data_IF_287021244443
#
_entry.id   IF_287021244443
#
_cell.length_a   1.000
_cell.length_b   1.000
_cell.length_c   1.000
_cell.angle_alpha   90.00
_cell.angle_beta   90.00
_cell.angle_gamma   90.00
#
_symmetry.space_group_name_H-M   'P 1'
#
loop_
_entity.id
_entity.type
_entity.pdbx_description
1 polymer ?
#
# COMPACT_ATOMS: atom_id res chain seq x y z
N UNK A 1 -0.59 -24.44 69.30
CA UNK A 1 0.16 -23.54 68.76
C UNK A 1 0.23 -23.28 67.18
N UNK A 2 -0.26 -23.00 66.36
CA UNK A 2 0.20 -21.68 65.76
C UNK A 2 0.80 -22.21 64.63
N UNK A 3 0.32 -21.69 63.29
CA UNK A 3 -0.13 -20.47 62.86
C UNK A 3 -0.35 -21.11 61.15
N UNK A 4 -1.29 -20.80 60.54
CA UNK A 4 -1.74 -20.46 59.30
C UNK A 4 -0.95 -19.43 59.08
N UNK A 5 -0.79 -18.41 57.06
CA UNK A 5 -1.72 -18.10 56.65
C UNK A 5 -1.41 -18.60 55.09
N UNK A 6 -2.80 -19.48 54.35
CA UNK A 6 -3.66 -18.27 53.28
C UNK A 6 -2.40 -17.82 52.13
N UNK A 7 -2.75 -18.48 51.26
CA UNK A 7 -2.73 -17.33 49.87
C UNK A 7 -3.88 -18.12 48.79
N UNK A 8 -4.82 -17.01 49.22
CA UNK A 8 -5.67 -17.19 48.20
C UNK A 8 -5.28 -16.34 46.55
N UNK A 9 -5.45 -16.85 45.58
CA UNK A 9 -5.27 -16.44 44.24
C UNK A 9 -6.62 -17.18 43.98
N UNK A 10 -7.64 -16.09 43.82
CA UNK A 10 -8.78 -15.76 42.88
C UNK A 10 -8.19 -15.11 42.02
N UNK A 11 -8.28 -15.80 40.56
CA UNK A 11 -8.76 -14.57 39.31
C UNK A 11 -9.05 -15.57 38.57
N UNK A 12 -10.42 -15.63 38.14
CA UNK A 12 -11.51 -14.98 37.37
C UNK A 12 -11.28 -16.08 35.70
N UNK A 13 -12.41 -16.82 35.80
CA UNK A 13 -12.69 -17.13 34.37
C UNK A 13 -13.40 -16.09 33.43
N UNK A 14 -12.71 -15.40 32.86
CA UNK A 14 -13.17 -14.39 31.74
C UNK A 14 -14.06 -15.57 30.55
N UNK A 15 -15.95 -15.99 31.11
CA UNK A 15 -16.23 -15.30 29.62
C UNK A 15 -16.19 -14.38 28.88
N UNK A 16 -15.44 -14.49 27.92
CA UNK A 16 -15.86 -13.66 26.55
C UNK A 16 -16.79 -14.39 25.81
N UNK A 17 -17.80 -14.18 26.08
CA UNK A 17 -19.06 -14.00 25.10
C UNK A 17 -18.40 -13.37 23.92
N UNK A 18 -18.51 -14.50 22.87
CA UNK A 18 -18.58 -13.57 21.35
C UNK A 18 -19.74 -13.82 20.66
N UNK A 19 -20.67 -12.43 20.39
CA UNK A 19 -21.81 -12.26 19.58
C UNK A 19 -21.44 -13.16 18.69
N UNK A 20 -22.55 -14.14 18.54
CA UNK A 20 -23.05 -14.72 17.47
C UNK A 20 -23.50 -13.73 16.91
N UNK A 21 -22.75 -13.85 15.18
CA UNK A 21 -23.06 -12.32 14.71
C UNK A 21 -24.31 -13.44 13.63
N UNK A 22 -25.29 -13.32 13.51
CA UNK A 22 -25.45 -13.52 12.72
C UNK A 22 -25.52 -13.12 10.84
N UNK A 23 -25.02 -14.39 10.52
CA UNK A 23 -24.96 -14.34 8.69
C UNK A 23 -26.20 -13.48 8.06
N UNK A 24 -26.64 -12.24 7.49
CA UNK A 24 -27.71 -12.41 6.70
C UNK A 24 -27.68 -12.94 5.17
N UNK A 25 -28.17 -13.95 5.72
CA UNK A 25 -28.71 -15.10 4.41
C UNK A 25 -29.60 -13.92 3.62
N UNK A 26 -29.11 -13.11 2.41
CA UNK A 26 -29.72 -12.71 1.63
C UNK A 26 -29.35 -13.07 0.39
N UNK A 27 -29.99 -13.62 -0.35
CA UNK A 27 -29.53 -14.15 -2.13
C UNK A 27 -29.92 -12.75 -2.46
N UNK A 28 -29.13 -12.86 -3.74
CA UNK A 28 -29.57 -11.70 -4.80
C UNK A 28 -28.07 -11.71 -5.17
N UNK A 29 -28.13 -12.34 -6.67
CA UNK A 29 -27.35 -12.02 -7.89
C UNK A 29 -26.38 -10.76 -7.59
N UNK A 30 -25.97 -10.75 -7.34
CA UNK A 30 -24.54 -9.27 -6.98
C UNK A 30 -23.82 -9.49 -8.93
N UNK A 31 -24.53 -8.63 -9.81
CA UNK A 31 -23.42 -8.54 -10.77
C UNK A 31 -21.61 -8.24 -10.36
N UNK A 32 -20.92 -8.78 -10.46
CA UNK A 32 -19.32 -8.70 -10.66
C UNK A 32 -19.10 -6.98 -10.92
N UNK A 33 -19.25 -6.15 -10.45
CA UNK A 33 -19.25 -4.74 -10.30
C UNK A 33 -17.76 -4.75 -9.96
N UNK A 34 -16.45 -5.26 -10.34
CA UNK A 34 -15.54 -5.57 -10.33
C UNK A 34 -14.84 -3.94 -9.77
N UNK A 35 -14.62 -3.51 -8.66
CA UNK A 35 -14.43 -2.31 -8.20
C UNK A 35 -12.94 -1.84 -8.95
N UNK A 36 -13.10 -0.85 -9.98
CA UNK A 36 -11.97 -0.60 -10.40
C UNK A 36 -11.02 0.25 -9.63
N UNK A 37 -9.97 0.06 -10.19
CA UNK A 37 -8.87 0.18 -8.87
C UNK A 37 -8.10 1.20 -10.04
N UNK A 38 -7.72 2.34 -9.54
CA UNK A 38 -6.90 3.43 -10.12
C UNK A 38 -5.90 4.00 -9.37
N UNK A 39 -4.85 4.45 -10.02
CA UNK A 39 -3.33 4.71 -9.55
C UNK A 39 -3.70 6.40 -10.36
N UNK A 40 -3.21 7.49 -9.23
CA UNK A 40 -3.21 8.95 -9.40
C UNK A 40 -1.39 9.23 -9.19
N UNK A 41 -1.48 10.13 -10.55
CA UNK A 41 0.18 10.49 -10.25
C UNK A 41 0.09 11.68 -11.11
N UNK A 42 0.61 12.56 -10.19
CA UNK A 42 0.83 14.04 -10.90
C UNK A 42 1.96 14.80 -11.09
N UNK A 43 2.19 15.52 -12.14
CA UNK A 43 3.43 16.19 -12.07
C UNK A 43 3.11 17.74 -12.44
N UNK A 44 4.48 18.08 -11.38
CA UNK A 44 3.49 19.83 -11.56
C UNK A 44 4.88 20.50 -11.58
N UNK A 45 4.95 21.85 -12.86
CA UNK A 45 6.58 22.22 -12.86
C UNK A 45 6.14 23.83 -11.90
N UNK A 46 7.15 24.37 -10.86
CA UNK A 46 6.60 25.35 -10.28
C UNK A 46 7.92 26.29 -10.59
N UNK A 47 7.53 27.14 -11.68
CA UNK A 47 8.43 28.46 -11.26
C UNK A 47 8.69 29.62 -9.89
N UNK A 48 10.11 29.57 -9.46
CA UNK A 48 9.91 29.76 -8.27
C UNK A 48 11.23 31.21 -8.22
N UNK A 49 11.40 32.34 -7.49
CA UNK A 49 12.51 33.42 -7.60
C UNK A 49 13.50 32.78 -6.72
N UNK A 50 12.20 31.77 -5.37
CA UNK A 50 13.20 31.01 -4.25
C UNK A 50 12.99 29.82 -3.68
N UNK A 51 13.72 28.94 -4.80
CA UNK A 51 13.46 27.40 -4.79
C UNK A 51 13.55 27.03 -3.14
N UNK A 52 14.23 27.46 -2.37
CA UNK A 52 13.62 26.95 -1.09
C UNK A 52 12.96 27.40 -0.23
N UNK A 53 12.63 28.59 0.03
CA UNK A 53 11.53 28.83 0.47
C UNK A 53 10.13 28.65 -0.24
N UNK A 54 9.93 28.00 -1.49
CA UNK A 54 8.89 27.55 -2.23
C UNK A 54 8.86 25.83 -1.83
N UNK A 55 10.19 24.73 -1.38
CA UNK A 55 10.16 23.84 -1.00
C UNK A 55 9.40 23.67 0.43
N UNK A 56 10.38 24.91 1.48
CA UNK A 56 9.56 24.78 2.87
C UNK A 56 8.15 24.82 2.41
N UNK A 57 7.44 25.22 1.78
CA UNK A 57 6.03 25.69 2.05
C UNK A 57 5.01 24.67 1.44
N UNK A 58 5.69 23.60 0.42
CA UNK A 58 4.92 22.73 -0.10
C UNK A 58 5.81 21.27 0.71
N UNK A 59 6.70 21.69 1.59
CA UNK A 59 6.99 20.59 2.44
C UNK A 59 5.59 20.85 3.97
N UNK A 60 5.62 21.71 4.15
CA UNK A 60 4.40 22.52 5.59
C UNK A 60 3.28 22.03 4.74
N UNK A 61 2.53 21.92 3.40
CA UNK A 61 1.43 21.59 2.65
C UNK A 61 1.38 20.18 3.02
N UNK A 62 2.57 19.43 2.56
CA UNK A 62 2.34 18.07 2.12
C UNK A 62 2.04 17.28 4.33
N UNK A 63 2.70 17.98 4.89
CA UNK A 63 2.23 17.45 6.19
C UNK A 63 0.87 17.90 6.49
N UNK A 64 0.56 19.08 6.26
CA UNK A 64 -0.95 19.61 6.30
C UNK A 64 -1.90 18.88 6.46
N UNK A 65 -2.07 18.00 4.80
CA UNK A 65 -2.69 16.84 4.25
C UNK A 65 -2.17 15.50 4.94
N UNK A 66 -1.60 14.70 5.80
CA UNK A 66 -1.23 13.78 6.15
C UNK A 66 -0.41 13.44 4.89
N UNK A 67 0.05 13.75 4.34
CA UNK A 67 0.89 13.44 2.99
C UNK A 67 2.50 13.17 3.77
N UNK A 68 3.48 12.34 2.45
CA UNK A 68 4.79 12.36 3.43
C UNK A 68 5.43 12.45 1.98
N UNK A 69 7.23 12.94 2.06
CA UNK A 69 7.86 12.92 1.30
C UNK A 69 8.64 11.75 0.57
N UNK A 70 8.79 11.26 -0.47
CA UNK A 70 9.76 9.96 -0.94
C UNK A 70 10.94 10.40 -0.97
N UNK A 71 11.13 11.51 -1.78
CA UNK A 71 12.46 12.22 -2.14
C UNK A 71 12.62 13.67 -2.26
N UNK A 72 13.58 14.40 -1.76
CA UNK A 72 13.76 15.14 -1.32
C UNK A 72 15.28 15.92 -2.71
N UNK A 73 15.21 16.58 -3.49
CA UNK A 73 16.51 17.00 -4.03
C UNK A 73 16.31 18.70 -4.53
N UNK A 74 17.62 19.42 -4.52
CA UNK A 74 17.31 20.67 -5.26
C UNK A 74 16.77 21.28 -6.50
N UNK A 75 16.20 20.20 -6.89
CA UNK A 75 15.24 20.59 -8.66
C UNK A 75 14.21 19.60 -8.51
N UNK A 76 14.00 18.51 -7.83
CA UNK A 76 12.97 17.42 -7.84
C UNK A 76 11.99 17.64 -5.92
N UNK A 77 10.82 17.33 -5.80
CA UNK A 77 10.10 17.29 -5.06
C UNK A 77 9.34 16.30 -5.22
N UNK A 78 9.53 14.51 -4.54
CA UNK A 78 8.51 13.87 -4.69
C UNK A 78 7.58 13.37 -3.22
N UNK A 79 6.48 13.54 -3.02
CA UNK A 79 5.73 12.98 -2.55
C UNK A 79 4.66 12.58 -2.45
N UNK A 80 3.39 11.99 -2.03
CA UNK A 80 2.09 11.27 -1.72
C UNK A 80 1.21 11.92 -0.67
N UNK A 81 -0.03 12.11 -1.46
CA UNK A 81 -0.48 12.57 -0.61
C UNK A 81 -1.85 11.73 -0.37
N UNK A 82 -2.98 11.61 0.47
CA UNK A 82 -4.12 10.76 0.31
C UNK A 82 -4.81 11.33 -0.85
N UNK A 83 -5.76 10.16 -1.59
CA UNK A 83 -6.57 10.58 -2.34
C UNK A 83 -7.26 11.13 -2.33
N UNK A 84 -8.07 11.04 -1.23
CA UNK A 84 -9.29 11.90 -1.04
C UNK A 84 -9.19 13.24 -0.66
N UNK A 85 -7.66 13.68 0.18
CA UNK A 85 -7.15 15.50 -0.30
C UNK A 85 -6.75 16.03 -1.66
N UNK A 86 -6.85 15.11 -2.85
CA UNK A 86 -5.51 15.72 -3.72
C UNK A 86 -6.42 17.08 -4.31
N UNK A 87 -7.83 17.38 -4.44
CA UNK A 87 -8.03 18.18 -5.25
C UNK A 87 -7.78 19.66 -4.29
N UNK A 88 -8.18 19.55 -3.22
CA UNK A 88 -8.14 20.49 -2.35
C UNK A 88 -6.69 20.46 -2.16
N UNK A 89 -5.92 19.94 -1.81
CA UNK A 89 -4.02 20.42 -1.86
C UNK A 89 -3.60 20.96 -3.76
N UNK A 90 -4.15 20.24 -4.68
CA UNK A 90 -3.87 21.25 -5.64
C UNK A 90 -4.36 22.59 -5.92
N UNK A 91 -5.60 22.90 -5.15
CA UNK A 91 -6.26 24.26 -4.99
C UNK A 91 -5.23 25.06 -4.20
N UNK A 92 -4.59 24.47 -3.02
CA UNK A 92 -3.64 25.09 -2.29
C UNK A 92 -2.50 25.69 -2.73
N UNK A 93 -1.86 24.22 -3.65
CA UNK A 93 -0.48 24.47 -4.41
C UNK A 93 -0.98 25.83 -5.39
N UNK A 94 -1.81 25.80 -5.81
CA UNK A 94 -2.26 26.90 -7.18
C UNK A 94 -2.40 28.11 -6.40
N UNK A 95 -2.85 27.95 -5.47
CA UNK A 95 -2.88 29.49 -4.88
C UNK A 95 -1.10 29.94 -4.26
N UNK A 96 -0.46 28.64 -3.36
CA UNK A 96 0.14 29.12 -2.67
C UNK A 96 1.86 29.43 -4.06
N UNK A 97 1.97 29.25 -4.98
CA UNK A 97 2.71 29.15 -6.19
C UNK A 97 2.11 29.01 -7.34
N UNK A 98 3.05 29.99 -8.37
CA UNK A 98 2.47 30.01 -9.81
C UNK A 98 2.93 28.82 -10.71
N UNK A 99 1.91 28.10 -10.25
CA UNK A 99 1.78 26.46 -10.44
C UNK A 99 1.78 26.83 -12.57
N UNK A 100 2.50 26.63 -12.70
CA UNK A 100 2.68 26.81 -14.57
C UNK A 100 1.93 25.92 -15.63
N UNK A 101 2.21 24.54 -14.75
CA UNK A 101 1.62 23.34 -15.60
C UNK A 101 1.34 22.20 -14.86
N UNK A 102 0.60 21.53 -14.29
CA UNK A 102 -0.05 19.82 -13.65
C UNK A 102 -0.28 19.12 -14.89
N UNK A 103 0.45 18.21 -15.34
CA UNK A 103 0.00 17.36 -16.00
C UNK A 103 -0.63 16.25 -15.25
N UNK A 104 -1.17 15.89 -14.57
CA UNK A 104 -2.52 14.35 -14.19
C UNK A 104 -2.16 13.21 -15.47
N UNK A 105 -2.12 11.98 -15.00
CA UNK A 105 -2.17 10.54 -15.23
C UNK A 105 -2.88 9.75 -14.05
N UNK A 106 -4.04 9.15 -14.65
CA UNK A 106 -4.88 8.45 -14.33
C UNK A 106 -4.81 6.67 -14.83
N UNK A 107 -4.27 6.06 -14.46
CA UNK A 107 -3.73 4.66 -14.85
C UNK A 107 -4.73 3.79 -13.97
N UNK A 108 -5.42 3.00 -14.71
CA UNK A 108 -6.07 1.55 -14.14
C UNK A 108 -5.09 0.07 -13.91
N UNK A 109 -5.19 0.08 -12.93
CA UNK A 109 -4.08 -0.69 -12.06
C UNK A 109 -5.13 -2.38 -11.88
N UNK A 110 -6.71 -1.89 -12.07
CA UNK A 110 -7.57 -3.08 -11.67
C UNK A 110 -6.94 -4.68 -12.23
N UNK A 111 -6.68 -4.68 -13.70
CA UNK A 111 -6.12 -6.06 -14.38
C UNK A 111 -4.61 -6.70 -13.88
N UNK A 112 -3.54 -5.46 -13.93
CA UNK A 112 -2.73 -5.86 -12.70
C UNK A 112 -2.85 -6.56 -11.20
N UNK A 113 -3.40 -5.97 -10.82
CA UNK A 113 -4.05 -6.19 -9.28
C UNK A 113 -4.46 -7.58 -9.43
N UNK A 114 -6.08 -7.86 -9.90
CA UNK A 114 -6.74 -9.14 -10.55
C UNK A 114 -5.54 -10.39 -10.90
N UNK A 115 -4.79 -9.79 -11.47
CA UNK A 115 -3.87 -10.90 -12.09
C UNK A 115 -2.53 -11.00 -11.10
N UNK A 116 -2.27 -10.43 -9.98
CA UNK A 116 -1.63 -10.67 -8.72
C UNK A 116 -2.36 -11.63 -8.30
N UNK A 117 -3.51 -11.27 -7.74
CA UNK A 117 -4.56 -11.75 -7.16
C UNK A 117 -4.36 -13.85 -7.41
N UNK A 118 -5.13 -13.41 -8.40
CA UNK A 118 -5.07 -15.01 -9.36
C UNK A 118 -3.53 -16.03 -9.09
N UNK A 119 -2.81 -14.91 -9.48
CA UNK A 119 -1.16 -15.78 -9.39
C UNK A 119 -1.32 -16.19 -8.34
N UNK A 120 -1.25 -15.20 -7.07
CA UNK A 120 -0.94 -15.82 -5.63
C UNK A 120 -1.99 -16.85 -5.57
N UNK A 121 -3.24 -17.20 -5.44
CA UNK A 121 -4.20 -18.41 -5.77
C UNK A 121 -3.71 -19.40 -5.97
N UNK A 122 -2.96 -19.06 -7.46
CA UNK A 122 -2.50 -20.36 -8.14
C UNK A 122 -0.73 -21.29 -7.42
N UNK A 123 0.14 -19.74 -6.92
CA UNK A 123 1.28 -20.27 -5.90
C UNK A 123 1.13 -20.91 -4.82
N UNK A 124 -0.32 -20.10 -3.72
CA UNK A 124 -0.88 -20.71 -2.64
C UNK A 124 -1.13 -22.59 -3.03
N UNK A 125 -1.93 -22.95 -3.85
CA UNK A 125 -2.15 -23.74 -4.37
C UNK A 125 -1.07 -25.14 -4.58
N UNK A 126 -0.26 -24.52 -4.86
CA UNK A 126 1.51 -24.89 -5.49
C UNK A 126 1.86 -25.47 -4.10
N UNK A 127 1.98 -24.39 -3.45
CA UNK A 127 2.70 -24.33 -2.28
C UNK A 127 1.55 -25.92 -1.21
N UNK A 128 0.86 -25.82 -1.37
CA UNK A 128 -0.53 -26.74 -0.27
C UNK A 128 0.27 -28.14 -1.36
N UNK A 129 -0.13 -28.27 -2.43
CA UNK A 129 0.10 -29.81 -3.09
C UNK A 129 1.77 -30.40 -2.87
N UNK A 130 3.15 -29.03 -2.54
CA UNK A 130 4.37 -29.55 -2.34
C UNK A 130 4.47 -29.55 -0.64
N UNK A 131 3.23 -28.89 0.23
CA UNK A 131 3.10 -29.75 1.98
C UNK A 131 2.83 -31.30 1.64
N UNK A 132 1.82 -31.56 1.13
CA UNK A 132 0.82 -32.48 1.27
C UNK A 132 2.15 -33.96 0.40
N UNK A 133 2.92 -33.75 -0.54
CA UNK A 133 3.75 -34.64 -0.90
C UNK A 133 4.56 -35.20 0.01
N UNK A 134 4.80 -34.04 0.78
CA UNK A 134 5.99 -34.02 2.40
C UNK A 134 5.67 -35.12 3.42
N UNK A 135 3.88 -34.31 3.84
CA UNK A 135 3.38 -34.98 4.76
C UNK A 135 2.79 -36.77 4.75
N UNK A 136 2.55 -36.82 3.09
CA UNK A 136 2.52 -38.24 2.85
C UNK A 136 3.87 -39.04 2.63
N UNK A 137 4.69 -38.57 2.99
CA UNK A 137 6.20 -39.65 2.36
C UNK A 137 6.46 -39.90 1.55
N UNK A 138 5.36 -39.56 -0.03
CA UNK A 138 5.34 -40.43 -1.47
C UNK A 138 6.30 -39.74 -2.45
N UNK A 139 7.81 -39.11 -1.07
CA UNK A 139 8.33 -38.78 -2.19
C UNK A 139 9.66 -39.47 -2.29
N UNK A 140 10.16 -39.95 -3.09
CA UNK A 140 11.62 -40.93 -3.46
C UNK A 140 13.03 -39.94 -2.71
N UNK A 141 13.52 -40.43 -2.04
CA UNK A 141 14.81 -39.88 -1.15
C UNK A 141 15.22 -38.74 -2.45
N UNK A 142 15.52 -39.56 -3.83
CA UNK A 142 16.53 -38.72 -5.22
C UNK A 142 15.99 -37.40 -5.38
N UNK A 143 14.40 -37.53 -5.39
CA UNK A 143 13.50 -36.04 -5.96
C UNK A 143 12.93 -35.27 -4.38
N UNK A 144 13.64 -35.66 -3.14
CA UNK A 144 13.19 -34.56 -2.06
C UNK A 144 14.09 -33.60 -2.09
N UNK A 145 14.91 -33.32 -2.86
CA UNK A 145 15.61 -31.95 -2.73
C UNK A 145 15.35 -31.26 -3.98
N UNK A 146 14.28 -31.31 -4.93
CA UNK A 146 14.25 -30.46 -6.11
C UNK A 146 12.74 -30.33 -5.46
N UNK A 147 12.34 -30.99 -5.45
CA UNK A 147 11.09 -30.59 -4.41
C UNK A 147 10.79 -29.85 -3.65
N UNK A 148 12.12 -29.63 -3.10
CA UNK A 148 12.20 -28.42 -1.84
C UNK A 148 12.26 -26.93 -2.29
N UNK A 149 13.56 -27.34 -3.33
CA UNK A 149 14.14 -25.88 -4.55
C UNK A 149 12.80 -25.24 -4.64
N UNK A 150 11.90 -26.33 -5.29
CA UNK A 150 10.66 -25.89 -6.03
C UNK A 150 9.62 -25.28 -5.12
N UNK A 151 9.45 -26.10 -3.89
CA UNK A 151 8.49 -25.32 -2.72
C UNK A 151 9.50 -23.80 -2.33
N UNK A 152 10.35 -23.43 -2.11
CA UNK A 152 11.22 -22.28 -1.58
C UNK A 152 11.18 -21.60 -2.51
N UNK A 153 10.93 -21.65 -3.64
CA UNK A 153 10.81 -20.92 -5.05
C UNK A 153 9.65 -20.10 -5.31
N UNK A 154 8.72 -21.18 -4.87
CA UNK A 154 7.56 -20.58 -5.09
C UNK A 154 7.15 -20.33 -3.72
N UNK A 155 7.48 -20.47 -2.36
CA UNK A 155 7.94 -19.06 -1.48
C UNK A 155 7.95 -18.39 -1.69
N UNK A 156 9.04 -17.73 -1.98
CA UNK A 156 9.79 -16.75 -2.74
C UNK A 156 8.98 -15.70 -3.50
N UNK A 157 8.49 -16.44 -4.68
CA UNK A 157 7.66 -15.88 -5.51
C UNK A 157 6.17 -15.39 -4.90
N UNK A 158 5.36 -15.68 -3.97
CA UNK A 158 4.28 -15.87 -3.04
C UNK A 158 4.99 -14.04 -2.27
N UNK A 159 6.05 -14.19 -1.89
CA UNK A 159 6.12 -13.37 -1.02
C UNK A 159 6.91 -11.61 -1.57
N UNK A 160 7.16 -12.40 -3.17
CA UNK A 160 7.41 -10.73 -3.99
C UNK A 160 5.89 -10.29 -4.64
N UNK A 161 5.02 -11.84 -4.71
CA UNK A 161 3.49 -10.98 -5.37
C UNK A 161 2.64 -9.96 -4.42
N UNK A 162 3.07 -10.64 -3.17
CA UNK A 162 2.46 -9.96 -1.73
C UNK A 162 2.21 -8.38 -2.03
N UNK A 163 3.69 -8.46 -1.73
CA UNK A 163 4.19 -6.84 -1.55
C UNK A 163 3.50 -6.09 -2.51
N UNK A 164 3.78 -7.13 -4.31
CA UNK A 164 3.28 -6.29 -5.23
C UNK A 164 1.77 -6.14 -5.02
N UNK A 165 0.96 -6.63 -4.40
CA UNK A 165 -0.54 -6.58 -4.46
C UNK A 165 -0.61 -5.26 -3.51
N UNK A 166 0.11 -5.35 -2.13
CA UNK A 166 0.16 -4.30 -1.27
C UNK A 166 0.70 -2.94 -1.84
N UNK A 167 1.43 -2.59 -2.43
CA UNK A 167 2.09 -1.76 -3.29
C UNK A 167 0.94 -1.10 -4.25
N UNK A 168 -0.13 -1.88 -5.12
CA UNK A 168 -0.97 -1.68 -5.70
C UNK A 168 -2.19 -1.18 -5.03
N UNK A 169 -2.18 -1.28 -4.22
CA UNK A 169 -3.19 -1.10 -3.57
C UNK A 169 -3.14 -0.08 -2.91
N UNK A 170 -1.66 0.59 -2.46
CA UNK A 170 -0.95 1.81 -1.38
C UNK A 170 -1.26 2.60 -2.95
N UNK A 171 -0.86 2.42 -4.33
CA UNK A 171 -1.35 3.36 -5.24
C UNK A 171 -2.39 4.03 -5.73
N UNK A 172 -4.11 3.32 -4.79
CA UNK A 172 -5.06 4.00 -4.80
C UNK A 172 -5.31 4.34 -3.80
N UNK A 173 -4.55 4.74 -2.57
CA UNK A 173 -4.79 4.79 -1.70
C UNK A 173 -4.43 6.73 -1.43
N UNK A 174 -3.00 6.45 -1.92
CA UNK A 174 -2.22 8.07 -2.26
C UNK A 174 -1.93 8.05 -3.57
N UNK A 175 -2.27 9.57 -3.79
CA UNK A 175 -1.54 10.37 -5.46
C UNK A 175 -0.23 10.66 -5.03
N UNK A 176 0.72 10.06 -6.21
CA UNK A 176 2.04 10.40 -6.24
C UNK A 176 2.33 11.86 -6.96
N UNK A 177 2.88 12.49 -6.37
CA UNK A 177 3.21 14.17 -7.01
C UNK A 177 4.78 14.24 -7.36
N UNK A 178 5.28 14.25 -8.10
CA UNK A 178 6.33 14.98 -8.75
C UNK A 178 6.39 16.58 -9.15
N UNK A 179 6.81 17.25 -8.13
CA UNK A 179 7.15 18.31 -8.63
C UNK A 179 8.86 18.97 -8.74
N UNK A 180 8.77 19.26 -9.86
CA UNK A 180 9.93 20.01 -10.87
C UNK A 180 10.40 21.58 -10.57
N UNK A 181 11.49 22.18 -9.75
CA UNK A 181 11.63 23.41 -9.28
C UNK A 181 12.32 23.97 -10.70
N UNK A 182 11.82 25.07 -11.25
CA UNK A 182 12.57 25.93 -12.21
C UNK A 182 12.83 27.37 -11.76
N UNK A 183 13.97 27.80 -12.09
CA UNK A 183 14.01 29.29 -11.74
C UNK A 183 13.52 30.36 -12.45
N UNK A 184 13.01 31.11 -11.74
CA UNK A 184 13.22 32.30 -12.71
C UNK A 184 14.16 33.40 -13.06
N UNK A 185 14.36 32.60 -14.49
CA UNK A 185 15.39 34.34 -14.67
C UNK A 185 15.03 35.11 -14.77
N UNK A 186 15.49 36.40 -14.13
CA UNK A 186 15.39 37.56 -14.55
C UNK A 186 15.40 37.83 -15.83
N UNK A 187 14.42 38.38 -16.78
CA UNK A 187 14.07 39.26 -17.75
C UNK A 187 14.66 40.36 -17.73
N UNK A 188 16.06 41.00 -16.98
CA UNK A 188 16.88 41.91 -16.67
C UNK A 188 16.09 43.60 -17.85
N UNK A 189 15.25 43.93 -17.36
CA UNK A 189 15.03 44.95 -18.26
C UNK A 189 15.18 46.59 -18.11
#
# INVERSE_FOLDING_TARGET
MQTAPFRFSLFVLIFCVFPLVADPANDGEHSHSERRLYAHSLNVKIESKKISASREKIHDLVHNYRGFISKSTNSNLKFKIPFANQDHFLIELRNSEFVDKSDETIDDITDPYEECVRRLEIDHEFLSKYKKLFEEDKIPKRDRRHILAKQHRVSLDIQKLEKKKKDLILKTKFSDFTVSFVPLKHADH
#
